data_IF_160680116595
#
_entry.id   IF_160680116595
#
_cell.length_a   1.000
_cell.length_b   1.000
_cell.length_c   1.000
_cell.angle_alpha   90.00
_cell.angle_beta   90.00
_cell.angle_gamma   90.00
#
_symmetry.space_group_name_H-M   'P 1'
#
loop_
_entity.id
_entity.type
_entity.pdbx_description
1 polymer ?
#
# COMPACT_ATOMS: atom_id res chain seq x y z
N UNK A 1 12.78 -4.19 4.23
CA UNK A 1 11.95 -2.59 4.13
C UNK A 1 12.76 -2.30 2.62
N UNK A 2 11.66 -1.75 2.03
CA UNK A 2 11.63 -1.36 0.55
C UNK A 2 11.49 0.30 0.54
N UNK A 3 12.82 0.33 0.28
CA UNK A 3 12.68 2.10 -0.22
C UNK A 3 12.43 3.04 -1.57
N UNK A 4 11.28 3.70 -1.15
CA UNK A 4 10.32 4.10 -2.31
C UNK A 4 11.40 5.71 -2.77
N UNK A 5 11.88 6.40 -1.68
CA UNK A 5 12.15 7.87 -2.48
C UNK A 5 13.19 7.54 -1.21
N UNK A 6 14.45 8.39 -2.01
CA UNK A 6 15.48 8.48 -1.18
C UNK A 6 16.47 9.69 -1.53
N UNK A 7 16.83 11.11 -0.90
CA UNK A 7 17.16 12.14 -1.22
C UNK A 7 18.11 12.83 -0.28
N UNK A 8 18.34 13.75 -0.60
CA UNK A 8 19.10 14.53 0.90
C UNK A 8 18.00 14.68 1.77
N UNK A 9 16.96 14.90 1.37
CA UNK A 9 15.91 15.47 2.41
C UNK A 9 15.77 14.39 3.62
N UNK A 10 16.01 13.00 3.11
CA UNK A 10 15.43 12.07 3.89
C UNK A 10 15.37 10.93 3.11
N UNK A 11 14.44 9.78 3.60
CA UNK A 11 14.12 8.23 3.09
C UNK A 11 12.66 8.23 3.55
N UNK A 12 11.83 7.38 2.17
CA UNK A 12 10.93 7.44 2.66
C UNK A 12 10.57 5.24 2.13
N UNK A 13 9.89 4.50 3.31
CA UNK A 13 9.75 3.20 2.62
C UNK A 13 8.98 2.59 3.07
N UNK A 14 8.20 1.24 2.84
CA UNK A 14 7.57 0.58 3.20
C UNK A 14 8.14 -0.69 3.86
N UNK A 15 7.53 -1.52 5.28
CA UNK A 15 7.64 -2.43 5.63
C UNK A 15 7.16 -3.69 5.16
N UNK A 16 7.77 -4.07 4.23
CA UNK A 16 7.01 -5.65 3.06
C UNK A 16 6.60 -6.89 3.92
N UNK A 17 6.93 -6.78 5.52
CA UNK A 17 7.22 -8.16 5.66
C UNK A 17 6.14 -8.85 7.14
N UNK A 18 5.22 -7.89 7.47
CA UNK A 18 4.73 -7.66 8.42
C UNK A 18 3.06 -7.51 8.16
N UNK A 19 2.78 -8.72 7.93
CA UNK A 19 1.28 -9.06 7.66
C UNK A 19 0.02 -8.34 8.84
N UNK A 20 -0.91 -7.73 8.74
CA UNK A 20 -2.08 -6.99 9.56
C UNK A 20 -2.69 -8.07 10.01
N UNK A 21 -3.58 -8.15 11.17
CA UNK A 21 -4.93 -8.59 11.43
C UNK A 21 -6.31 -8.17 10.72
N UNK A 22 -6.24 -6.73 10.00
CA UNK A 22 -6.71 -6.26 9.22
C UNK A 22 -7.11 -6.67 8.00
N UNK A 23 -8.49 -6.71 7.60
CA UNK A 23 -8.61 -7.46 6.51
C UNK A 23 -8.79 -6.42 5.32
N UNK A 24 -8.90 -6.51 3.91
CA UNK A 24 -9.12 -5.57 2.87
C UNK A 24 -11.08 -5.15 2.83
N UNK A 25 -11.72 -6.50 3.03
CA UNK A 25 -13.18 -6.23 3.31
C UNK A 25 -12.93 -5.18 4.49
N UNK A 26 -12.62 -5.17 6.02
CA UNK A 26 -12.70 -4.10 7.11
C UNK A 26 -12.39 -2.94 6.60
N UNK A 27 -11.38 -2.56 5.55
CA UNK A 27 -10.63 -1.29 5.08
C UNK A 27 -11.84 -0.93 4.25
N UNK A 28 -12.34 -1.89 3.34
CA UNK A 28 -13.96 -0.92 2.42
C UNK A 28 -14.90 -1.03 3.37
N UNK A 29 -15.39 -1.09 3.92
CA UNK A 29 -16.57 -1.36 5.40
C UNK A 29 -16.10 0.59 5.88
N UNK A 30 -15.00 0.53 6.75
CA UNK A 30 -14.33 1.58 6.99
C UNK A 30 -14.55 3.10 6.72
N UNK A 31 -14.42 2.90 5.16
CA UNK A 31 -14.03 3.58 3.72
C UNK A 31 -15.94 4.11 3.58
N UNK A 32 -16.48 3.76 3.85
CA UNK A 32 -17.83 3.49 3.47
C UNK A 32 -17.64 2.89 1.69
N UNK A 33 -16.83 2.16 1.12
CA UNK A 33 -16.71 1.61 -0.06
C UNK A 33 -17.61 0.50 -0.38
N UNK A 34 -17.69 0.05 0.43
CA UNK A 34 -18.56 -1.22 0.63
C UNK A 34 -20.14 -1.41 1.77
N UNK A 35 -20.97 -1.72 1.31
CA UNK A 35 -22.23 -2.36 2.15
C UNK A 35 -21.69 -3.53 2.94
N UNK A 36 -22.19 -3.95 4.20
CA UNK A 36 -22.02 -5.25 4.66
C UNK A 36 -22.32 -6.19 4.09
N UNK A 37 -23.72 -6.23 3.20
CA UNK A 37 -24.25 -7.16 2.71
C UNK A 37 -23.78 -7.21 1.48
N UNK A 38 -22.95 -6.58 0.79
CA UNK A 38 -22.10 -7.20 -0.33
C UNK A 38 -20.41 -7.55 -0.12
N UNK A 39 -20.16 -7.41 1.29
CA UNK A 39 -19.13 -7.90 1.64
C UNK A 39 -19.02 -9.44 1.30
N UNK A 40 -19.47 -10.19 1.16
CA UNK A 40 -20.37 -11.77 1.06
C UNK A 40 -20.01 -11.84 -0.47
N UNK A 41 -20.06 -11.08 -1.71
CA UNK A 41 -20.49 -10.65 -3.12
C UNK A 41 -18.66 -10.81 -3.70
N UNK A 42 -17.86 -10.11 -2.33
CA UNK A 42 -16.62 -9.50 -2.90
C UNK A 42 -15.59 -10.82 -3.86
N UNK A 43 -14.87 -10.77 -4.68
CA UNK A 43 -14.50 -11.68 -5.19
C UNK A 43 -13.41 -11.94 -4.35
N UNK A 44 -12.98 -13.29 -4.58
CA UNK A 44 -11.69 -13.82 -3.64
C UNK A 44 -10.55 -13.23 -3.76
N UNK A 45 -10.00 -12.66 -4.84
CA UNK A 45 -8.80 -12.46 -5.22
C UNK A 45 -8.92 -10.78 -4.26
N UNK A 46 -9.72 -10.24 -3.68
CA UNK A 46 -10.22 -8.95 -3.13
C UNK A 46 -10.27 -9.26 -1.82
N UNK A 47 -10.84 -10.48 -1.03
CA UNK A 47 -11.04 -10.77 0.27
C UNK A 47 -9.82 -11.39 0.90
N UNK A 48 -8.63 -12.12 0.07
CA UNK A 48 -7.63 -12.53 -0.12
C UNK A 48 -6.14 -11.50 0.21
N UNK A 49 -6.75 -10.22 -0.37
CA UNK A 49 -5.59 -9.10 -0.53
C UNK A 49 -4.93 -8.66 0.50
N UNK A 50 -4.13 -8.81 0.86
CA UNK A 50 -3.03 -8.48 1.90
C UNK A 50 -2.92 -7.19 1.98
N UNK A 51 -3.11 -6.94 3.46
CA UNK A 51 -2.72 -5.68 4.12
C UNK A 51 -1.49 -6.06 4.77
N UNK A 52 -0.61 -4.89 4.77
CA UNK A 52 0.45 -4.91 6.06
C UNK A 52 0.49 -3.42 6.49
N UNK A 53 1.67 -3.53 7.90
CA UNK A 53 2.13 -2.64 8.25
C UNK A 53 3.14 -2.09 7.81
N UNK A 54 2.89 -1.15 7.09
CA UNK A 54 4.29 0.04 5.89
C UNK A 54 5.22 0.46 6.80
N UNK A 55 4.98 0.96 7.70
CA UNK A 55 5.85 1.37 9.28
C UNK A 55 4.75 2.19 10.06
N UNK A 56 5.29 2.77 11.25
CA UNK A 56 4.92 3.71 12.34
C UNK A 56 4.68 4.95 11.87
N UNK A 57 4.75 5.91 10.81
CA UNK A 57 4.44 6.97 10.15
C UNK A 57 3.29 6.89 9.64
N UNK A 58 2.24 7.65 9.92
CA UNK A 58 0.67 8.19 9.35
C UNK A 58 0.35 6.51 9.10
N UNK A 59 -0.05 5.73 10.46
CA UNK A 59 -0.52 4.68 10.42
C UNK A 59 -2.04 4.69 9.88
N UNK A 60 -2.54 5.23 9.73
CA UNK A 60 -4.37 5.66 9.47
C UNK A 60 -4.27 5.84 7.77
N UNK A 61 -3.10 5.98 7.22
CA UNK A 61 -2.70 6.39 5.44
C UNK A 61 -2.39 4.96 5.05
N UNK A 62 -3.31 4.59 3.65
CA UNK A 62 -3.29 3.51 3.38
C UNK A 62 -2.53 3.98 2.09
N UNK A 63 -1.87 3.58 1.52
CA UNK A 63 -1.35 3.01 0.54
C UNK A 63 -0.98 1.98 -0.79
N UNK A 64 -1.15 1.47 -1.11
CA UNK A 64 -1.31 0.45 -2.41
C UNK A 64 0.04 0.18 -3.43
N UNK A 65 0.81 -0.71 -3.14
CA UNK A 65 1.87 -0.80 -3.99
C UNK A 65 1.80 -1.90 -4.95
N UNK A 66 1.82 -1.31 -6.02
CA UNK A 66 1.39 -2.74 -7.34
C UNK A 66 2.16 -2.83 -8.54
N UNK A 67 1.88 -3.87 -9.65
CA UNK A 67 2.75 -4.42 -10.51
C UNK A 67 2.51 -2.64 -11.65
N UNK A 68 2.88 -2.37 -12.52
CA UNK A 68 3.06 -1.37 -13.33
C UNK A 68 2.09 -1.55 -14.38
N UNK A 69 1.38 -2.72 -14.59
CA UNK A 69 0.28 -3.07 -15.30
C UNK A 69 -0.95 -2.30 -15.13
N UNK A 70 -1.52 -1.82 -13.67
CA UNK A 70 -2.35 -1.04 -13.43
C UNK A 70 -2.02 0.60 -13.41
N UNK A 71 -2.19 1.98 -14.38
CA UNK A 71 -1.85 2.90 -14.50
C UNK A 71 -2.91 3.84 -14.12
N UNK A 72 -2.88 4.65 -12.73
CA UNK A 72 -3.73 5.57 -12.74
C UNK A 72 -2.76 7.07 -12.88
N UNK A 73 -3.20 8.01 -13.01
CA UNK A 73 -2.62 9.34 -13.29
C UNK A 73 -2.25 9.69 -12.15
N UNK A 74 -2.51 9.52 -10.35
CA UNK A 74 -1.73 9.28 -9.27
C UNK A 74 -1.05 8.04 -9.02
N UNK A 75 -0.68 7.55 -9.84
CA UNK A 75 0.51 6.31 -9.94
C UNK A 75 2.00 7.13 -9.90
N UNK A 76 2.31 6.63 -8.40
CA UNK A 76 4.31 6.82 -8.70
C UNK A 76 4.83 5.81 -9.13
N UNK A 77 5.47 5.68 -9.75
CA UNK A 77 6.72 4.91 -10.42
C UNK A 77 8.05 4.61 -9.14
N UNK A 78 7.84 3.92 -8.42
CA UNK A 78 8.79 3.35 -7.45
C UNK A 78 10.30 2.50 -8.21
N UNK A 79 9.63 1.71 -8.96
CA UNK A 79 10.77 0.82 -9.76
C UNK A 79 10.20 0.88 -11.15
N UNK A 80 11.03 -0.18 -11.90
CA UNK A 80 10.50 -0.17 -13.37
C UNK A 80 9.59 -1.22 -13.49
N UNK A 81 9.26 -2.14 -12.55
CA UNK A 81 8.06 -2.79 -12.76
C UNK A 81 7.24 -2.75 -11.64
N UNK A 82 7.21 -1.99 -10.74
CA UNK A 82 6.65 -1.42 -9.26
C UNK A 82 5.68 0.12 -8.97
N UNK A 83 4.81 0.52 -8.96
CA UNK A 83 4.15 1.52 -8.45
C UNK A 83 3.64 1.92 -7.32
N UNK A 84 3.19 3.14 -6.44
CA UNK A 84 2.99 3.03 -5.13
C UNK A 84 1.45 3.76 -5.77
N UNK A 85 0.67 3.92 -5.48
CA UNK A 85 -0.53 4.81 -5.51
C UNK A 85 -1.19 4.84 -4.15
N UNK A 86 -2.03 6.00 -3.61
CA UNK A 86 -1.98 6.56 -2.69
C UNK A 86 -3.67 7.05 -2.45
N UNK A 87 -4.50 6.72 -3.50
CA UNK A 87 -5.99 7.24 -3.87
C UNK A 87 -6.82 5.62 -3.42
N UNK A 88 -8.52 6.27 -3.16
CA UNK A 88 -8.88 5.32 -3.11
C UNK A 88 -9.75 4.53 -4.47
N UNK A 89 -9.33 4.93 -5.82
CA UNK A 89 -9.80 4.52 -7.21
C UNK A 89 -8.90 3.54 -6.63
N UNK A 90 -7.91 3.12 -6.72
CA UNK A 90 -7.12 1.44 -6.60
C UNK A 90 -7.90 0.94 -5.70
N UNK A 91 -7.93 0.96 -4.77
CA UNK A 91 -8.55 0.00 -3.75
C UNK A 91 -9.89 -0.43 -4.28
N UNK A 92 -11.16 0.70 -4.41
CA UNK A 92 -12.03 0.03 -5.78
C UNK A 92 -11.92 -0.68 -6.76
N UNK A 93 -11.20 -0.77 -7.10
CA UNK A 93 -10.85 -1.39 -8.79
C UNK A 93 -10.17 -2.90 -8.38
N UNK A 94 -9.40 -3.04 -6.89
CA UNK A 94 -9.02 -3.91 -6.78
C UNK A 94 -10.72 -4.56 -6.01
N UNK A 95 -11.54 -4.10 -5.30
CA UNK A 95 -13.01 -4.77 -4.96
C UNK A 95 -13.66 -4.94 -5.71
N UNK A 96 -13.55 -4.31 -7.01
CA UNK A 96 -14.41 -5.05 -8.18
C UNK A 96 -13.53 -5.97 -8.93
N UNK A 97 -12.59 -6.76 -8.60
CA UNK A 97 -11.30 -7.31 -9.61
C UNK A 97 -11.18 -7.23 -10.73
N UNK A 98 -11.06 -5.11 -11.39
CA UNK A 98 -10.26 -5.20 -12.05
C UNK A 98 -8.98 -4.27 -11.92
N UNK A 99 -8.63 -4.39 -10.40
CA UNK A 99 -6.80 -4.27 -9.60
C UNK A 99 -5.90 -5.04 -10.43
N UNK A 100 -4.90 -4.52 -10.32
CA UNK A 100 -3.57 -4.93 -10.77
C UNK A 100 -3.32 -6.68 -10.23
N UNK A 101 -2.58 -6.96 -11.80
CA UNK A 101 -2.44 -8.64 -10.79
C UNK A 101 -1.37 -8.62 -9.90
N UNK A 102 -0.80 -7.98 -9.54
CA UNK A 102 0.21 -7.89 -7.88
C UNK A 102 -0.26 -6.61 -7.26
N UNK A 103 -0.62 -6.88 -6.20
CA UNK A 103 -0.66 -5.89 -5.20
C UNK A 103 -0.78 -6.08 -3.42
N UNK A 104 -0.26 -4.85 -3.41
CA UNK A 104 -0.44 -5.07 -1.96
C UNK A 104 -0.88 -3.63 -1.26
N UNK A 105 -1.61 -4.02 0.29
CA UNK A 105 -2.21 -2.54 0.66
C UNK A 105 -0.75 -2.42 2.25
N UNK A 106 -0.37 -1.08 2.37
CA UNK A 106 0.55 -1.08 2.92
C UNK A 106 -0.05 0.05 4.10
N UNK A 107 -0.77 -0.18 5.38
CA UNK A 107 -0.93 1.39 6.38
C UNK A 107 0.51 1.52 7.02
N UNK A 108 0.39 3.27 6.84
CA UNK A 108 1.28 4.06 7.30
C UNK A 108 2.48 3.29 6.15
N UNK A 109 3.62 4.11 6.62
CA UNK A 109 5.41 4.14 6.16
C UNK A 109 6.25 4.28 7.35
N UNK A 110 7.88 3.90 6.56
CA UNK A 110 8.80 4.77 7.54
C UNK A 110 9.38 5.07 6.55
N UNK A 111 10.00 6.43 7.40
CA UNK A 111 10.82 7.52 7.27
C UNK A 111 11.97 7.72 8.11
N UNK A 112 12.99 8.35 7.30
CA UNK A 112 14.36 8.34 8.03
C UNK A 112 14.22 10.11 7.82
N UNK A 113 15.05 10.41 8.42
CA UNK A 113 15.79 12.13 8.31
C UNK A 113 16.38 12.23 7.82
N UNK A 114 17.16 13.59 7.04
CA UNK A 114 18.42 13.81 6.42
C UNK A 114 19.73 12.75 7.04
N UNK A 115 20.34 12.16 6.09
CA UNK A 115 21.68 11.34 6.67
C UNK A 115 21.41 10.39 7.48
N UNK A 116 20.03 9.73 7.97
CA UNK A 116 19.76 8.81 9.20
C UNK A 116 19.93 7.41 8.57
N UNK A 117 19.57 7.52 6.88
CA UNK A 117 19.36 5.46 6.59
C UNK A 117 20.93 5.18 6.78
N UNK A 118 21.58 6.14 6.08
CA UNK A 118 23.09 5.54 5.81
C UNK A 118 23.77 5.79 6.94
N UNK A 119 23.31 6.59 8.25
CA UNK A 119 24.17 6.45 9.40
C UNK A 119 23.51 4.93 10.20
N UNK A 120 22.29 4.45 9.73
CA UNK A 120 21.68 2.64 10.19
C UNK A 120 22.41 1.96 9.56
N UNK A 121 22.51 2.29 8.00
CA UNK A 121 23.20 0.72 7.11
C UNK A 121 24.36 0.98 7.46
N UNK A 122 25.21 1.95 7.85
CA UNK A 122 26.92 1.99 8.12
C UNK A 122 27.23 1.32 9.80
N UNK A 123 26.07 0.73 10.83
CA UNK A 123 26.16 0.39 11.80
C UNK A 123 25.99 -0.75 11.74
#
# INVERSE_FOLDING_TARGET
IFVCAHSEDGAMGFVLNRPQRLTFPDVLLHLQLLDPDEAIRLPSAAREFQIQAGGPVETGRGFVLHSDDYLSDSSIPVSDDICLTATLDIVKAISRGEGPVKATMLLGYAGWGPGQLESEIAN
#
